data_IF_809360658918
#
_entry.id   IF_809360658918
#
_cell.length_a   1.000
_cell.length_b   1.000
_cell.length_c   1.000
_cell.angle_alpha   90.00
_cell.angle_beta   90.00
_cell.angle_gamma   90.00
#
_symmetry.space_group_name_H-M   'P 1'
#
loop_
_entity.id
_entity.type
_entity.pdbx_description
1 polymer ?
#
# COMPACT_ATOMS: atom_id res chain seq x y z
N UNK A 1 1.33 3.01 11.25
CA UNK A 1 1.15 2.61 9.62
C UNK A 1 -0.28 3.49 9.44
N UNK A 2 -0.35 3.72 8.16
CA UNK A 2 -1.49 4.05 7.82
C UNK A 2 -2.51 3.37 6.82
N UNK A 3 -3.31 3.30 7.12
CA UNK A 3 -4.26 1.80 6.55
C UNK A 3 -5.45 2.07 6.53
N UNK A 4 -5.95 2.12 4.88
CA UNK A 4 -7.42 1.76 4.29
C UNK A 4 -7.73 0.34 3.64
N UNK A 5 -8.61 0.27 5.09
CA UNK A 5 -9.18 -1.84 4.74
C UNK A 5 -10.44 -1.64 3.45
N UNK A 6 -10.31 -2.22 2.54
CA UNK A 6 -11.41 -2.94 2.30
C UNK A 6 -11.80 -1.63 1.33
N UNK A 7 -11.22 -0.91 0.75
CA UNK A 7 -12.11 -0.11 0.08
C UNK A 7 -13.61 -0.14 -0.84
N UNK A 8 -14.69 0.19 -0.47
CA UNK A 8 -15.89 0.06 -1.37
C UNK A 8 -16.02 0.60 -2.39
N UNK A 9 -16.96 0.41 -3.01
CA UNK A 9 -17.35 1.07 -4.16
C UNK A 9 -18.30 2.19 -4.13
N UNK A 10 -18.01 3.68 -5.03
CA UNK A 10 -18.77 4.26 -4.54
C UNK A 10 -19.99 4.16 -5.04
N UNK A 11 -20.38 3.58 -6.69
CA UNK A 11 -21.27 3.35 -7.32
C UNK A 11 -21.38 2.07 -7.76
N UNK A 12 -22.55 1.41 -8.22
CA UNK A 12 -22.98 0.00 -8.03
C UNK A 12 -24.15 0.02 -8.98
N UNK A 13 -24.19 -0.84 -9.64
CA UNK A 13 -25.41 -1.10 -10.74
C UNK A 13 -25.08 -1.86 -11.60
N UNK A 14 -25.97 -2.56 -12.28
CA UNK A 14 -26.48 -4.18 -12.82
C UNK A 14 -24.97 -4.83 -14.09
N UNK A 15 -24.36 -3.13 -14.36
CA UNK A 15 -23.38 -3.30 -14.79
C UNK A 15 -22.14 -3.60 -14.23
N UNK A 16 -21.61 -3.56 -12.61
CA UNK A 16 -20.91 -3.54 -11.56
C UNK A 16 -20.81 -2.64 -10.67
N UNK A 17 -19.21 -2.67 -10.25
CA UNK A 17 -18.99 -1.30 -9.61
C UNK A 17 -18.20 -0.28 -10.05
N UNK A 18 -18.00 1.28 -9.49
CA UNK A 18 -16.87 1.73 -9.31
C UNK A 18 -16.19 2.00 -8.44
N UNK A 19 -14.79 1.81 -8.22
CA UNK A 19 -14.43 2.13 -6.74
C UNK A 19 -12.99 3.07 -7.06
N UNK A 20 -13.62 4.25 -5.76
CA UNK A 20 -11.84 5.60 -6.01
C UNK A 20 -11.26 4.43 -4.95
N UNK A 21 -9.80 4.49 -5.50
CA UNK A 21 -8.96 4.08 -4.70
C UNK A 21 -8.32 4.96 -4.09
N UNK A 22 -7.84 6.37 -4.78
CA UNK A 22 -7.33 7.34 -4.58
C UNK A 22 -7.65 8.54 -4.89
N UNK A 23 -7.84 9.45 -4.58
CA UNK A 23 -7.88 11.00 -4.67
C UNK A 23 -6.94 12.07 -4.11
N UNK A 24 -6.05 11.75 -4.37
CA UNK A 24 -4.66 12.61 -4.64
C UNK A 24 -4.62 14.00 -4.19
N UNK A 25 -4.42 14.50 -3.04
CA UNK A 25 -4.57 16.20 -2.49
C UNK A 25 -2.54 16.73 -4.19
N UNK A 26 -1.63 16.09 -3.77
CA UNK A 26 -0.38 16.00 -4.36
C UNK A 26 -0.70 15.83 -5.68
N UNK A 27 -0.04 16.16 -6.70
CA UNK A 27 0.44 15.28 -7.98
C UNK A 27 1.10 14.04 -8.05
N UNK A 28 0.30 12.75 -8.75
CA UNK A 28 1.11 11.74 -8.88
C UNK A 28 2.31 11.66 -9.91
N UNK A 29 3.50 11.21 -9.22
CA UNK A 29 4.14 11.18 -10.58
C UNK A 29 5.00 10.02 -10.95
N UNK A 30 3.99 8.97 -10.65
CA UNK A 30 4.45 7.49 -11.09
C UNK A 30 3.79 6.50 -10.95
N UNK A 31 2.92 5.59 -11.81
CA UNK A 31 2.24 4.78 -11.11
C UNK A 31 2.65 3.52 -11.40
N UNK A 32 2.93 2.54 -10.57
CA UNK A 32 3.28 0.74 -11.28
C UNK A 32 2.43 0.06 -10.63
N UNK A 33 2.30 -0.97 -11.62
CA UNK A 33 2.02 -2.63 -11.60
C UNK A 33 2.91 -3.53 -11.34
N UNK A 34 2.52 -3.64 -9.81
CA UNK A 34 3.97 -4.75 -9.41
C UNK A 34 3.28 -6.20 -9.04
N UNK A 35 4.15 -7.27 -9.99
CA UNK A 35 3.70 -8.81 -9.57
C UNK A 35 4.47 -8.99 -8.76
N UNK A 36 4.45 -10.18 -8.17
CA UNK A 36 5.10 -10.52 -7.19
C UNK A 36 5.26 -12.31 -7.14
N UNK A 37 6.05 -13.11 -7.13
CA UNK A 37 6.23 -14.37 -6.61
C UNK A 37 5.55 -14.72 -4.82
N UNK A 38 4.57 -15.91 -4.70
CA UNK A 38 4.71 -16.18 -3.06
C UNK A 38 6.35 -16.05 -2.73
N UNK A 39 5.99 -15.55 -1.62
CA UNK A 39 7.90 -16.16 -0.81
C UNK A 39 8.58 -14.82 -1.08
N UNK A 40 8.05 -13.67 -1.88
CA UNK A 40 9.20 -13.11 -2.56
C UNK A 40 8.81 -11.75 -1.32
N UNK A 41 9.96 -11.21 -0.92
CA UNK A 41 10.43 -9.91 0.04
C UNK A 41 10.96 -8.38 -0.74
N UNK A 42 10.27 -7.70 -0.75
CA UNK A 42 11.01 -6.39 -1.57
C UNK A 42 11.04 -4.78 -0.84
N UNK A 43 11.41 -4.13 -1.17
CA UNK A 43 11.56 -3.20 -0.17
C UNK A 43 12.93 -3.07 0.47
N UNK A 44 12.28 -3.47 2.21
CA UNK A 44 13.34 -3.02 2.94
C UNK A 44 14.13 -1.78 2.96
N UNK A 45 13.36 -0.68 2.53
CA UNK A 45 14.53 0.52 1.90
C UNK A 45 13.17 1.69 2.86
N UNK A 46 13.90 2.99 2.60
CA UNK A 46 13.30 3.86 3.21
C UNK A 46 13.82 5.21 1.81
N UNK A 47 12.66 5.95 1.70
CA UNK A 47 12.81 6.99 0.48
C UNK A 47 12.91 8.94 1.39
N UNK A 48 13.72 9.19 1.14
CA UNK A 48 14.21 10.23 1.53
C UNK A 48 12.75 11.96 1.49
N UNK A 49 12.21 11.80 0.69
CA UNK A 49 11.25 12.34 0.16
C UNK A 49 10.19 12.11 -0.23
N UNK A 50 10.16 10.88 -0.96
CA UNK A 50 9.15 10.48 -1.57
C UNK A 50 8.14 9.74 -0.73
N UNK A 51 6.72 10.21 -0.96
CA UNK A 51 5.77 9.34 -0.13
C UNK A 51 4.91 7.94 -0.98
N UNK A 52 4.41 6.98 -0.95
CA UNK A 52 4.24 5.99 -1.61
C UNK A 52 2.66 5.37 -0.90
N UNK A 53 1.49 5.43 -1.89
CA UNK A 53 0.40 4.80 -1.58
C UNK A 53 0.30 2.83 -2.83
N UNK A 54 0.14 1.97 -1.66
CA UNK A 54 -0.19 0.67 -1.94
C UNK A 54 -0.96 -0.02 -1.92
N UNK A 55 -1.50 -0.34 -3.01
CA UNK A 55 -3.36 -0.61 -3.29
C UNK A 55 -2.84 -2.18 -3.25
N UNK A 56 -3.29 -3.66 -2.85
CA UNK A 56 -3.41 -4.54 -3.03
C UNK A 56 -4.73 -5.03 -3.92
N UNK A 57 -4.48 -5.27 -5.31
CA UNK A 57 -5.51 -5.88 -6.26
C UNK A 57 -5.47 -7.50 -6.17
N UNK A 58 -4.87 -8.21 -5.67
CA UNK A 58 -4.79 -9.49 -5.35
C UNK A 58 -4.56 -10.15 -4.98
N UNK A 59 -4.37 -11.66 -4.12
CA UNK A 59 -3.10 -11.74 -3.08
C UNK A 59 -3.36 -11.33 -1.77
N UNK A 60 -2.24 -11.58 -1.12
CA UNK A 60 -2.04 -11.44 0.18
C UNK A 60 -0.80 -11.16 -0.03
N UNK A 61 -0.46 -9.77 0.96
CA UNK A 61 0.70 -9.43 1.87
C UNK A 61 0.66 -9.15 3.20
N UNK A 62 2.21 -9.04 3.23
CA UNK A 62 2.73 -8.96 4.59
C UNK A 62 3.13 -7.34 4.48
N UNK A 63 2.63 -6.37 5.08
CA UNK A 63 3.74 -4.90 5.25
C UNK A 63 4.00 -4.83 6.36
N UNK A 64 5.67 -4.27 6.59
CA UNK A 64 6.17 -3.83 7.55
C UNK A 64 7.04 -2.30 7.59
N UNK A 65 6.72 -1.59 8.34
CA UNK A 65 7.50 -0.11 8.58
C UNK A 65 7.49 -0.15 9.73
N UNK A 66 8.88 1.12 10.09
CA UNK A 66 9.59 1.36 11.09
C UNK A 66 10.12 2.66 10.86
N UNK A 67 9.85 3.77 11.72
CA UNK A 67 10.53 4.71 11.49
C UNK A 67 11.84 5.13 11.58
N UNK A 68 12.69 5.81 10.62
CA UNK A 68 13.74 5.63 10.14
C UNK A 68 15.18 5.72 11.44
N UNK A 69 14.47 6.63 11.93
CA UNK A 69 14.89 6.56 13.49
C UNK A 69 15.15 6.01 14.42
N UNK A 70 14.24 5.03 14.64
CA UNK A 70 14.04 3.90 15.38
C UNK A 70 12.58 4.35 16.16
N UNK A 71 12.40 2.81 16.47
CA UNK A 71 10.71 2.82 17.07
C UNK A 71 10.53 1.16 17.13
N UNK A 72 9.27 1.22 17.23
CA UNK A 72 8.71 -0.45 17.02
C UNK A 72 8.06 -0.53 15.57
N UNK A 73 8.26 -1.79 15.16
CA UNK A 73 8.08 -2.28 14.40
C UNK A 73 6.58 -2.39 14.11
N UNK A 74 5.88 -1.89 13.23
CA UNK A 74 4.51 -2.33 12.74
C UNK A 74 4.31 -3.14 11.40
N UNK A 75 3.36 -4.13 11.57
CA UNK A 75 3.20 -5.09 10.88
C UNK A 75 1.69 -5.02 10.63
N UNK A 76 1.08 -5.25 9.70
CA UNK A 76 -0.01 -5.98 8.80
C UNK A 76 -0.42 -6.61 7.80
N UNK A 77 -1.43 -7.30 8.01
CA UNK A 77 -1.67 -8.39 6.55
C UNK A 77 -2.76 -7.82 5.64
N UNK A 78 -2.29 -6.84 4.29
CA UNK A 78 -3.33 -6.99 3.57
C UNK A 78 -3.76 -7.77 2.63
N UNK A 79 -5.43 -7.89 2.57
CA UNK A 79 -6.11 -8.58 1.60
C UNK A 79 -6.62 -7.54 0.39
N UNK A 80 -7.00 -7.54 -0.49
CA UNK A 80 -7.54 -7.60 -1.64
C UNK A 80 -8.45 -6.27 -1.30
N UNK A 81 -7.90 -4.98 -2.07
CA UNK A 81 -9.19 -3.98 -1.31
C UNK A 81 -8.46 -3.16 -0.37
N UNK A 82 -6.98 -3.32 -0.02
CA UNK A 82 -6.90 -2.41 1.36
C UNK A 82 -5.67 -1.92 0.69
N UNK A 83 -5.31 -0.68 1.00
CA UNK A 83 -4.06 0.07 0.66
C UNK A 83 -3.56 0.98 1.87
N UNK A 84 -2.05 0.49 1.69
CA UNK A 84 -1.32 1.37 2.73
C UNK A 84 -0.74 2.61 2.38
N UNK A 85 -0.51 3.91 2.86
CA UNK A 85 0.21 4.67 3.02
C UNK A 85 1.36 4.62 3.53
N UNK A 86 2.47 4.89 3.07
CA UNK A 86 3.67 5.45 3.57
C UNK A 86 4.68 6.72 3.61
N UNK A 87 4.75 7.10 4.52
CA UNK A 87 5.24 8.39 4.13
C UNK A 87 6.71 8.18 3.88
N UNK A 88 7.62 9.58 3.58
CA UNK A 88 8.86 9.45 3.98
C UNK A 88 9.83 9.34 5.41
N UNK A 89 10.62 9.19 4.79
CA UNK A 89 11.95 8.28 6.55
C UNK A 89 11.14 7.53 7.19
N UNK A 90 10.56 6.58 6.02
CA UNK A 90 10.11 4.99 7.34
C UNK A 90 10.30 4.11 6.21
N UNK A 91 11.33 3.28 7.05
CA UNK A 91 11.91 2.05 6.65
C UNK A 91 10.60 1.05 6.46
N UNK A 92 10.57 0.74 5.03
CA UNK A 92 9.23 -0.45 5.04
C UNK A 92 9.89 -1.74 4.07
N UNK A 93 8.81 -2.56 4.24
CA UNK A 93 9.40 -3.90 3.16
C UNK A 93 7.84 -4.72 3.24
N UNK A 94 7.87 -5.14 2.19
CA UNK A 94 6.94 -6.22 2.17
C UNK A 94 7.26 -7.89 1.71
N UNK A 95 5.89 -8.58 2.10
CA UNK A 95 6.30 -10.13 1.84
C UNK A 95 4.97 -10.66 1.16
N UNK A 96 5.62 -11.28 0.34
CA UNK A 96 4.04 -11.85 -0.78
C UNK A 96 3.86 -13.34 -0.23
#
# INVERSE_FOLDING_TARGET
MQLFRNIKPEFIDQRGGITRILDAQAPIRSILSITSNKGSIRSNHYHKKDTHYCYLVSGKMEWFERPMEGGELESAVLDPGDMVFTPAMTVHAVRF
#
